data_IF_266486914995
#
_entry.id   IF_266486914995
#
_cell.length_a   1.000
_cell.length_b   1.000
_cell.length_c   1.000
_cell.angle_alpha   90.00
_cell.angle_beta   90.00
_cell.angle_gamma   90.00
#
_symmetry.space_group_name_H-M   'P 1'
#
loop_
_entity.id
_entity.type
_entity.pdbx_description
1 polymer ?
#
# COMPACT_ATOMS: atom_id res chain seq x y z
N UNK A 1 59.40 -19.76 30.11
CA UNK A 1 60.77 -18.78 29.85
C UNK A 1 59.88 -17.43 29.86
N UNK A 2 60.12 -16.57 30.89
CA UNK A 2 59.90 -15.27 31.21
C UNK A 2 60.12 -14.26 30.10
N UNK A 3 59.71 -13.13 30.67
CA UNK A 3 60.08 -11.53 30.93
C UNK A 3 59.17 -10.81 31.11
N UNK A 4 59.89 -9.98 32.40
CA UNK A 4 58.58 -9.13 33.20
C UNK A 4 59.62 -7.62 33.10
N UNK A 5 58.82 -6.51 33.61
CA UNK A 5 59.43 -5.24 34.10
C UNK A 5 57.97 -4.22 34.11
N UNK A 6 57.53 -3.92 35.13
CA UNK A 6 58.35 -3.50 36.44
C UNK A 6 57.83 -1.89 36.16
N UNK A 7 57.60 -0.83 37.30
CA UNK A 7 57.98 0.74 37.69
C UNK A 7 57.10 0.96 37.70
N UNK A 8 55.92 2.08 38.19
CA UNK A 8 56.18 2.54 39.53
C UNK A 8 55.74 3.21 39.98
N UNK A 9 55.02 3.02 41.73
CA UNK A 9 55.44 3.75 43.42
C UNK A 9 55.05 4.66 43.43
N UNK A 10 54.76 4.62 44.94
CA UNK A 10 54.06 6.03 45.13
C UNK A 10 53.26 5.85 46.65
N UNK A 11 54.17 5.91 47.76
CA UNK A 11 53.92 6.60 49.00
C UNK A 11 53.43 5.48 49.98
N UNK A 12 53.77 5.05 50.99
CA UNK A 12 54.03 4.43 52.42
C UNK A 12 52.65 5.65 52.88
N UNK A 13 52.10 4.64 53.99
CA UNK A 13 52.22 5.01 55.73
C UNK A 13 51.04 4.23 56.38
N UNK A 14 51.52 3.24 56.68
CA UNK A 14 52.08 3.40 58.17
C UNK A 14 50.59 3.06 59.33
N UNK A 15 50.73 2.41 60.71
CA UNK A 15 49.96 1.58 61.58
C UNK A 15 48.69 0.49 61.31
N UNK A 16 49.33 -0.77 61.84
CA UNK A 16 48.90 -0.80 63.50
C UNK A 16 47.49 -1.23 63.79
N UNK A 17 46.82 -2.63 63.53
CA UNK A 17 47.04 -3.42 64.25
C UNK A 17 45.96 -3.64 65.05
N UNK A 18 45.90 -5.39 65.25
CA UNK A 18 45.01 -6.12 66.12
C UNK A 18 43.42 -6.08 65.68
N UNK A 19 42.82 -6.99 65.20
CA UNK A 19 41.99 -8.36 65.90
C UNK A 19 41.28 -7.74 67.33
N UNK A 20 39.88 -7.48 66.68
CA UNK A 20 38.95 -8.67 67.24
C UNK A 20 37.35 -8.82 66.61
N UNK A 21 37.32 -9.82 66.65
CA UNK A 21 36.04 -10.91 66.94
C UNK A 21 34.64 -10.10 66.18
N UNK A 22 34.12 -11.51 65.40
CA UNK A 22 32.86 -11.94 65.61
C UNK A 22 31.57 -10.45 65.22
N UNK A 23 30.50 -10.54 64.60
CA UNK A 23 29.56 -11.53 63.80
C UNK A 23 29.22 -11.66 62.99
N UNK A 24 28.52 -11.83 61.78
CA UNK A 24 27.75 -11.43 60.36
C UNK A 24 26.56 -10.95 60.58
N UNK A 25 26.41 -10.02 59.99
CA UNK A 25 24.77 -9.98 59.74
C UNK A 25 24.57 -8.92 58.42
N UNK A 26 23.65 -9.81 57.17
CA UNK A 26 23.74 -9.22 55.99
C UNK A 26 23.21 -7.76 55.61
N UNK A 27 24.13 -7.54 54.27
CA UNK A 27 23.40 -6.12 54.14
C UNK A 27 22.30 -5.82 53.72
N UNK A 28 21.22 -5.03 55.06
CA UNK A 28 20.21 -4.70 54.30
C UNK A 28 20.14 -3.26 53.48
N UNK A 29 20.48 -3.31 52.13
CA UNK A 29 20.52 -1.94 51.63
C UNK A 29 20.06 -2.23 50.20
N UNK A 30 19.17 -3.32 50.07
CA UNK A 30 18.67 -3.07 48.47
C UNK A 30 16.97 -3.27 47.80
N UNK A 31 16.29 -2.85 48.69
CA UNK A 31 14.91 -2.50 48.17
C UNK A 31 14.86 -1.81 47.41
N UNK A 32 15.58 -0.56 47.29
CA UNK A 32 14.71 0.99 46.84
C UNK A 32 15.57 0.57 45.13
N UNK A 33 17.46 0.15 45.00
CA UNK A 33 17.77 0.25 43.94
C UNK A 33 17.10 -1.10 42.84
N UNK A 34 16.79 -2.28 43.38
CA UNK A 34 16.07 -2.95 42.88
C UNK A 34 14.38 -2.77 41.99
N UNK A 35 14.16 -2.06 43.12
CA UNK A 35 12.85 -1.61 42.78
C UNK A 35 12.66 -0.33 41.52
N UNK A 36 13.99 0.48 41.79
CA UNK A 36 14.13 1.34 40.31
C UNK A 36 14.27 0.59 38.98
N UNK A 37 15.52 -0.73 39.21
CA UNK A 37 15.82 -1.33 38.56
C UNK A 37 14.75 -2.21 37.91
N UNK A 38 14.10 -2.68 38.35
CA UNK A 38 12.81 -3.33 37.90
C UNK A 38 11.78 -2.34 37.45
N UNK A 39 10.99 -1.59 37.75
CA UNK A 39 10.42 -0.81 37.27
C UNK A 39 10.97 0.40 35.95
N UNK A 40 12.31 0.06 35.79
CA UNK A 40 12.84 0.92 34.71
C UNK A 40 12.63 -0.27 33.12
N UNK A 41 13.25 -1.78 33.60
CA UNK A 41 12.98 -2.85 32.66
C UNK A 41 11.29 -2.88 32.41
N UNK A 42 10.50 -2.76 33.44
CA UNK A 42 9.06 -2.43 32.88
C UNK A 42 8.71 -1.73 31.98
N UNK A 43 8.88 -0.72 32.09
CA UNK A 43 8.77 0.30 31.30
C UNK A 43 9.68 0.37 30.14
N UNK A 44 11.02 0.11 30.23
CA UNK A 44 11.12 -0.62 29.01
C UNK A 44 10.30 -1.38 28.10
N UNK A 45 9.95 -2.63 28.80
CA UNK A 45 9.34 -4.00 27.97
C UNK A 45 8.25 -2.73 27.50
N UNK A 46 7.58 -2.65 28.44
CA UNK A 46 6.26 -1.65 27.89
C UNK A 46 6.48 -0.67 26.97
N UNK A 47 7.10 0.12 26.89
CA UNK A 47 7.57 1.31 25.77
C UNK A 47 7.63 0.41 24.62
N UNK A 48 8.98 -0.36 25.29
CA UNK A 48 9.10 -1.72 23.27
C UNK A 48 7.50 -2.72 22.96
N UNK A 49 6.68 -3.14 23.68
CA UNK A 49 5.61 -3.96 23.52
C UNK A 49 4.54 -2.55 22.77
N UNK A 50 4.49 -1.57 23.20
CA UNK A 50 3.45 -0.27 22.46
C UNK A 50 4.31 -0.01 21.63
N UNK A 51 5.37 0.15 21.03
CA UNK A 51 5.95 0.88 19.95
C UNK A 51 6.23 -0.50 18.71
N UNK A 52 5.78 -1.27 19.40
CA UNK A 52 5.67 -2.63 18.40
C UNK A 52 4.56 -3.18 17.81
N UNK A 53 3.32 -2.98 18.89
CA UNK A 53 1.99 -3.14 18.70
C UNK A 53 2.15 -1.89 17.50
N UNK A 54 2.03 -0.86 18.08
CA UNK A 54 2.11 0.65 16.82
C UNK A 54 2.54 0.32 15.76
N UNK A 55 3.71 -0.14 15.62
CA UNK A 55 4.29 -0.31 14.40
C UNK A 55 3.48 -1.67 13.67
N UNK A 56 2.93 -2.56 14.05
CA UNK A 56 1.67 -3.76 13.40
C UNK A 56 0.83 -3.28 13.03
N UNK A 57 0.28 -2.12 13.60
CA UNK A 57 -0.79 -1.62 13.42
C UNK A 57 -1.15 -0.27 12.33
N UNK A 58 0.41 0.56 12.56
CA UNK A 58 0.33 1.37 11.01
C UNK A 58 0.38 0.71 10.00
N UNK A 59 1.11 0.09 9.62
CA UNK A 59 0.61 -0.80 8.17
C UNK A 59 -0.95 -0.82 7.45
N UNK A 60 -1.66 -1.21 8.89
CA UNK A 60 -3.17 -1.40 8.39
C UNK A 60 -3.96 0.10 8.55
N UNK A 61 -3.56 1.00 8.77
CA UNK A 61 -3.89 2.07 9.27
C UNK A 61 -3.81 3.24 8.09
N UNK A 62 -3.03 3.23 7.14
CA UNK A 62 -2.76 4.21 6.13
C UNK A 62 -3.08 3.36 4.53
N UNK A 63 -3.97 2.31 3.96
CA UNK A 63 -4.79 2.93 2.40
C UNK A 63 -4.08 4.64 2.27
N UNK A 64 -3.49 4.52 0.84
CA UNK A 64 -3.06 5.55 0.83
C UNK A 64 -4.28 6.76 0.88
N UNK A 65 -3.45 8.15 1.89
CA UNK A 65 -4.74 9.12 2.11
C UNK A 65 -6.13 8.33 2.60
N UNK A 66 -5.94 7.35 3.47
CA UNK A 66 -7.11 7.05 3.51
C UNK A 66 -8.27 6.58 3.22
N UNK A 67 -8.23 6.47 1.44
CA UNK A 67 -9.46 6.17 0.88
C UNK A 67 -9.04 4.59 0.52
N UNK A 68 -10.06 4.05 0.57
CA UNK A 68 -10.26 2.04 0.40
C UNK A 68 -10.18 1.86 -1.19
N UNK A 69 -9.98 3.22 -2.17
CA UNK A 69 -9.97 2.77 -3.01
C UNK A 69 -8.63 3.06 -3.57
N UNK A 70 -8.17 3.11 -3.16
CA UNK A 70 -6.72 3.93 -3.16
C UNK A 70 -5.58 2.32 -3.19
N UNK A 71 -5.03 1.89 -4.33
CA UNK A 71 -3.91 1.31 -4.21
C UNK A 71 -2.67 1.51 -3.71
N UNK A 72 -1.69 0.99 -3.30
CA UNK A 72 -0.78 1.05 -2.15
C UNK A 72 0.25 1.78 -3.55
N UNK A 73 1.19 2.14 -2.84
CA UNK A 73 2.05 3.51 -3.67
C UNK A 73 1.37 4.66 -4.53
N UNK A 74 -0.28 4.79 -4.35
CA UNK A 74 -0.75 6.01 -5.39
C UNK A 74 0.00 7.36 -4.49
N UNK A 75 0.87 7.89 -5.50
CA UNK A 75 1.33 9.15 -5.22
C UNK A 75 0.41 10.38 -4.87
N UNK A 76 -1.10 10.73 -5.50
CA UNK A 76 -2.04 11.53 -5.86
C UNK A 76 -3.50 11.29 -4.96
N UNK A 77 -4.38 11.30 -4.21
CA UNK A 77 -5.96 11.36 -4.06
C UNK A 77 -6.45 11.63 -4.90
N UNK A 78 -7.55 10.83 -5.64
CA UNK A 78 -8.21 11.34 -6.34
C UNK A 78 -9.22 11.13 -5.72
N UNK A 79 -10.43 12.61 -6.35
CA UNK A 79 -11.71 13.12 -5.33
C UNK A 79 -12.62 11.62 -5.38
N UNK A 80 -13.56 11.71 -4.28
CA UNK A 80 -14.59 11.29 -4.36
C UNK A 80 -15.22 10.69 -6.09
N UNK A 81 -16.14 11.23 -6.50
CA UNK A 81 -16.45 11.18 -7.68
C UNK A 81 -15.09 11.06 -8.99
N UNK A 82 -14.88 9.84 -8.91
CA UNK A 82 -13.53 9.85 -9.86
C UNK A 82 -14.36 10.32 -11.18
N UNK A 83 -13.32 10.93 -11.86
CA UNK A 83 -13.44 11.31 -13.35
C UNK A 83 -12.72 10.44 -14.16
N UNK A 84 -12.51 8.92 -14.80
CA UNK A 84 -11.90 8.28 -15.36
C UNK A 84 -11.79 8.72 -16.96
N UNK A 85 -10.86 9.11 -17.80
CA UNK A 85 -10.91 9.83 -19.39
C UNK A 85 -11.60 10.03 -19.76
N UNK A 86 -12.59 10.93 -19.09
CA UNK A 86 -13.43 12.36 -19.12
C UNK A 86 -14.86 12.35 -19.12
N UNK A 87 -15.20 11.07 -18.25
CA UNK A 87 -16.62 10.57 -17.80
C UNK A 87 -16.67 9.95 -15.76
N UNK A 88 -17.36 10.55 -15.66
CA UNK A 88 -17.71 10.00 -14.10
C UNK A 88 -18.10 8.40 -13.68
N UNK A 89 -16.95 7.63 -13.16
CA UNK A 89 -17.58 6.20 -13.22
C UNK A 89 -19.07 6.40 -12.65
N UNK A 90 -19.36 5.12 -13.49
CA UNK A 90 -21.01 5.17 -13.26
C UNK A 90 -21.33 4.94 -11.27
N UNK A 91 -22.44 5.54 -10.77
CA UNK A 91 -22.83 5.66 -9.62
C UNK A 91 -23.11 4.02 -8.79
N UNK A 92 -23.47 2.92 -9.85
CA UNK A 92 -23.58 1.56 -9.48
C UNK A 92 -22.17 0.70 -9.21
N UNK A 93 -21.54 1.19 -9.82
CA UNK A 93 -19.90 0.93 -9.83
C UNK A 93 -19.42 -0.18 -8.69
N UNK A 94 -18.95 -1.48 -8.46
CA UNK A 94 -18.49 -1.85 -7.56
C UNK A 94 -17.13 -2.18 -7.68
N UNK A 95 -16.33 -2.57 -6.84
CA UNK A 95 -14.68 -2.91 -6.95
C UNK A 95 -13.54 -1.60 -7.71
N UNK A 96 -13.99 -0.81 -7.09
CA UNK A 96 -13.83 0.51 -7.49
C UNK A 96 -12.24 0.68 -6.90
N UNK A 97 -11.14 0.59 -7.93
CA UNK A 97 -9.38 0.55 -7.18
C UNK A 97 -8.91 1.65 -8.42
N UNK A 98 -8.00 2.51 -7.71
CA UNK A 98 -7.00 3.34 -8.35
C UNK A 98 -5.80 3.55 -7.93
N UNK A 99 -4.58 3.36 -8.95
CA UNK A 99 -3.36 3.99 -9.11
C UNK A 99 -3.12 5.34 -9.60
N UNK A 100 -2.24 6.16 -8.60
CA UNK A 100 -1.74 7.17 -9.56
C UNK A 100 -0.41 6.93 -9.23
N UNK A 101 0.17 7.39 -10.16
CA UNK A 101 1.87 7.63 -10.37
C UNK A 101 2.32 8.58 -11.12
N UNK A 102 3.60 9.43 -11.29
CA UNK A 102 3.79 10.22 -12.51
C UNK A 102 2.76 11.19 -12.92
N UNK A 103 1.77 11.65 -12.98
CA UNK A 103 0.59 12.04 -13.41
C UNK A 103 0.05 11.59 -14.34
N UNK A 104 -0.07 9.91 -14.29
CA UNK A 104 -1.28 9.04 -14.51
C UNK A 104 -2.06 8.67 -13.58
N UNK A 105 -3.41 8.14 -13.95
CA UNK A 105 -3.98 7.62 -12.67
C UNK A 105 -4.76 6.58 -13.56
N UNK A 106 -4.64 5.00 -13.13
CA UNK A 106 -5.11 3.92 -13.77
C UNK A 106 -6.36 3.49 -12.60
N UNK A 107 -7.39 3.10 -12.88
CA UNK A 107 -8.35 2.73 -12.68
C UNK A 107 -9.16 1.59 -12.60
N UNK A 108 -9.69 0.83 -11.98
CA UNK A 108 -10.24 -0.52 -12.53
C UNK A 108 -11.85 -0.68 -11.51
N UNK A 109 -13.14 -1.03 -11.96
CA UNK A 109 -14.35 -1.25 -11.56
C UNK A 109 -15.17 -1.83 -12.31
N UNK A 110 -16.27 -2.57 -11.94
CA UNK A 110 -17.01 -3.70 -12.42
C UNK A 110 -18.35 -2.60 -12.37
N UNK A 111 -19.20 -2.62 -13.34
CA UNK A 111 -20.29 -1.93 -13.85
C UNK A 111 -21.32 -3.13 -15.03
N UNK A 112 -22.74 -2.93 -14.33
CA UNK A 112 -23.68 -2.84 -15.97
C UNK A 112 -23.63 -2.02 -16.81
N UNK A 113 -23.14 -0.56 -16.72
CA UNK A 113 -23.59 -0.29 -17.83
C UNK A 113 -22.54 0.97 -18.47
N UNK A 114 -21.20 -0.11 -18.84
CA UNK A 114 -19.87 0.25 -19.41
C UNK A 114 -20.26 1.00 -20.60
N UNK A 115 -21.06 0.30 -21.52
CA UNK A 115 -21.67 0.83 -22.48
C UNK A 115 -21.80 2.28 -22.87
N UNK A 116 -22.60 2.64 -22.12
CA UNK A 116 -23.05 4.32 -21.88
C UNK A 116 -22.01 5.20 -21.03
N UNK A 117 -21.30 4.67 -20.36
CA UNK A 117 -19.84 5.08 -19.76
C UNK A 117 -18.58 5.48 -21.00
N UNK A 118 -18.59 4.65 -21.98
CA UNK A 118 -17.75 4.57 -23.27
C UNK A 118 -18.21 5.62 -24.07
N UNK A 119 -19.49 5.80 -24.01
CA UNK A 119 -20.08 6.79 -24.98
C UNK A 119 -19.91 8.12 -24.62
N UNK A 120 -19.94 8.81 -22.64
CA UNK A 120 -19.76 9.60 -22.13
C UNK A 120 -18.31 9.86 -21.96
N UNK A 121 -17.75 9.23 -22.06
CA UNK A 121 -16.31 9.27 -21.66
C UNK A 121 -15.60 9.66 -23.17
N UNK A 122 -16.39 9.68 -24.17
CA UNK A 122 -16.50 9.78 -25.65
C UNK A 122 -15.18 9.49 -26.25
N UNK A 123 -14.63 7.86 -25.59
CA UNK A 123 -14.02 6.75 -26.26
C UNK A 123 -14.77 6.13 -27.26
N UNK A 124 -16.15 6.19 -27.53
CA UNK A 124 -16.86 5.37 -28.46
C UNK A 124 -17.96 6.06 -28.88
N UNK A 125 -17.88 6.46 -30.05
CA UNK A 125 -19.19 7.73 -30.64
C UNK A 125 -20.48 6.93 -30.33
N UNK A 126 -21.76 7.48 -30.07
CA UNK A 126 -23.07 7.34 -29.60
C UNK A 126 -23.47 6.26 -30.73
N UNK A 127 -23.59 6.11 -31.58
CA UNK A 127 -23.95 5.55 -32.96
C UNK A 127 -22.57 4.67 -33.83
N UNK A 128 -21.76 4.21 -32.55
CA UNK A 128 -20.96 3.17 -33.27
C UNK A 128 -21.54 2.18 -32.61
N UNK A 129 -21.11 0.93 -33.27
CA UNK A 129 -20.50 -0.37 -32.89
C UNK A 129 -19.59 -0.86 -31.71
N UNK A 130 -20.13 -1.41 -30.85
CA UNK A 130 -19.19 -1.46 -29.79
C UNK A 130 -18.07 -2.17 -30.27
N UNK A 131 -18.07 -3.06 -30.78
CA UNK A 131 -16.87 -4.28 -31.59
C UNK A 131 -16.54 -3.47 -32.34
N UNK A 132 -16.37 -2.24 -32.99
CA UNK A 132 -15.61 -1.85 -34.39
C UNK A 132 -13.95 -1.50 -34.09
N UNK A 133 -13.10 -2.25 -35.04
CA UNK A 133 -11.63 -2.15 -35.14
C UNK A 133 -11.29 -0.88 -35.25
N UNK A 134 -12.39 0.37 -35.51
CA UNK A 134 -11.77 1.61 -36.14
C UNK A 134 -11.22 2.31 -34.53
N UNK A 135 -12.21 1.58 -33.65
CA UNK A 135 -12.15 2.71 -31.83
C UNK A 135 -11.64 1.67 -30.99
N UNK A 136 -11.89 0.29 -31.30
CA UNK A 136 -10.60 -0.29 -30.23
C UNK A 136 -10.07 -1.45 -30.82
N UNK A 137 -9.67 -2.70 -30.36
CA UNK A 137 -8.49 -4.10 -30.73
C UNK A 137 -8.95 -4.78 -29.80
N UNK A 138 -9.15 -6.15 -30.17
CA UNK A 138 -9.50 -7.22 -29.53
C UNK A 138 -8.22 -7.45 -28.39
N UNK A 139 -7.52 -7.59 -27.37
CA UNK A 139 -6.20 -7.86 -26.92
C UNK A 139 -6.88 -9.61 -26.38
N UNK A 140 -6.14 -10.69 -27.22
CA UNK A 140 -6.41 -11.73 -26.11
C UNK A 140 -5.26 -11.73 -25.07
N UNK A 141 -5.86 -12.21 -23.86
CA UNK A 141 -5.36 -12.48 -22.78
C UNK A 141 -5.62 -13.96 -22.46
N UNK A 142 -4.92 -14.81 -22.02
CA UNK A 142 -5.54 -16.00 -21.17
C UNK A 142 -6.65 -16.03 -20.43
N UNK A 143 -6.54 -17.09 -19.23
CA UNK A 143 -7.36 -16.82 -18.51
C UNK A 143 -8.00 -15.71 -18.06
N UNK A 144 -7.10 -15.29 -17.43
CA UNK A 144 -7.05 -13.38 -16.60
C UNK A 144 -5.69 -12.53 -17.32
N UNK A 145 -6.02 -11.19 -17.56
CA UNK A 145 -5.42 -10.17 -18.33
C UNK A 145 -4.51 -9.13 -17.15
N UNK A 146 -3.48 -9.46 -16.64
CA UNK A 146 -2.80 -8.66 -15.65
C UNK A 146 -3.42 -7.19 -15.81
N UNK A 147 -3.26 -6.98 -14.59
CA UNK A 147 -3.88 -4.90 -14.17
C UNK A 147 -2.12 -4.49 -14.73
N UNK A 148 -2.62 -3.46 -14.62
CA UNK A 148 -1.45 -2.27 -14.90
C UNK A 148 -0.64 -2.15 -13.52
N UNK A 149 0.73 -2.09 -13.45
CA UNK A 149 1.28 -2.66 -12.63
C UNK A 149 1.82 -1.41 -11.40
N UNK A 150 1.16 -2.00 -9.99
CA UNK A 150 0.46 -0.94 -8.88
C UNK A 150 -0.88 -0.88 -8.83
N UNK A 151 -1.83 -1.23 -9.55
CA UNK A 151 -3.08 -1.58 -9.58
C UNK A 151 -3.31 -2.61 -9.34
N UNK A 152 -4.12 -2.32 -7.96
CA UNK A 152 -4.43 -3.63 -6.98
C UNK A 152 -6.29 -3.37 -7.21
N UNK A 153 -6.71 -4.84 -7.13
CA UNK A 153 -8.01 -5.44 -7.42
C UNK A 153 -8.02 -6.50 -8.21
N UNK A 154 -9.02 -7.21 -8.97
CA UNK A 154 -8.83 -8.49 -9.24
C UNK A 154 -8.61 -8.38 -10.71
N UNK A 155 -7.88 -9.07 -11.40
CA UNK A 155 -7.70 -8.80 -12.68
C UNK A 155 -8.53 -9.20 -13.46
N UNK A 156 -8.63 -8.67 -15.06
CA UNK A 156 -9.43 -8.30 -16.21
C UNK A 156 -9.37 -10.08 -16.31
N UNK A 157 -10.76 -10.88 -17.10
CA UNK A 157 -11.08 -11.74 -17.04
C UNK A 157 -10.49 -11.93 -18.75
N UNK A 158 -9.96 -12.75 -19.91
CA UNK A 158 -9.74 -12.79 -21.23
C UNK A 158 -11.46 -13.49 -21.70
N UNK A 159 -11.93 -12.89 -22.70
CA UNK A 159 -11.15 -11.82 -23.47
C UNK A 159 -11.58 -10.38 -23.27
N UNK A 160 -10.96 -9.77 -23.82
CA UNK A 160 -10.73 -8.24 -23.40
C UNK A 160 -10.65 -7.07 -25.19
N UNK A 161 -11.48 -6.16 -24.76
CA UNK A 161 -11.51 -5.16 -25.72
C UNK A 161 -10.76 -3.76 -25.06
N UNK A 162 -9.74 -3.14 -25.83
CA UNK A 162 -9.19 -1.88 -25.69
C UNK A 162 -9.57 -1.29 -26.38
N UNK A 163 -10.30 0.15 -26.03
CA UNK A 163 -10.08 1.58 -26.49
C UNK A 163 -9.04 2.54 -26.45
N UNK A 164 -8.24 3.16 -27.93
CA UNK A 164 -7.45 3.95 -27.21
C UNK A 164 -8.36 5.37 -27.47
N UNK A 165 -8.16 6.47 -26.77
CA UNK A 165 -9.17 7.63 -27.57
C UNK A 165 -8.63 8.92 -26.38
N UNK A 166 -8.40 9.73 -27.17
CA UNK A 166 -8.42 11.63 -26.65
C UNK A 166 -9.52 11.86 -26.09
N UNK A 167 -9.74 11.89 -24.73
CA UNK A 167 -10.86 12.69 -24.18
C UNK A 167 -11.22 13.61 -24.64
N UNK A 168 -12.39 14.36 -24.21
CA UNK A 168 -12.57 15.24 -24.35
C UNK A 168 -12.02 16.95 -24.10
N UNK A 169 -10.70 16.10 -23.03
CA UNK A 169 -9.83 17.96 -22.98
C UNK A 169 -8.41 17.39 -22.95
N UNK A 170 -8.48 16.68 -24.29
CA UNK A 170 -7.01 16.52 -24.85
C UNK A 170 -6.53 15.73 -24.69
N UNK A 171 -6.67 14.65 -23.42
CA UNK A 171 -5.84 13.78 -22.84
C UNK A 171 -6.23 12.35 -23.68
N UNK A 172 -4.68 12.00 -23.64
CA UNK A 172 -4.96 10.27 -23.73
C UNK A 172 -5.09 9.24 -22.66
N UNK A 173 -6.67 8.83 -23.11
CA UNK A 173 -7.29 7.75 -22.67
C UNK A 173 -7.04 6.27 -22.96
N UNK A 174 -6.75 5.20 -22.29
CA UNK A 174 -6.82 3.63 -22.69
C UNK A 174 -8.05 3.33 -21.64
N UNK A 175 -9.08 2.14 -22.55
CA UNK A 175 -10.32 1.67 -21.67
C UNK A 175 -10.06 0.61 -22.17
N UNK A 176 -9.55 -0.44 -20.94
CA UNK A 176 -10.09 -2.08 -21.38
C UNK A 176 -11.17 -2.39 -20.79
N UNK A 177 -11.94 -3.43 -21.55
CA UNK A 177 -13.42 -3.58 -20.97
C UNK A 177 -13.44 -5.45 -21.56
N UNK A 178 -14.02 -6.19 -20.21
CA UNK A 178 -14.07 -7.41 -20.45
C UNK A 178 -15.55 -7.75 -21.76
N UNK A 179 -15.05 -8.77 -22.15
CA UNK A 179 -15.92 -9.35 -23.36
C UNK A 179 -16.09 -10.47 -23.19
N UNK A 180 -17.65 -11.01 -23.10
CA UNK A 180 -18.02 -12.40 -23.26
C UNK A 180 -17.22 -13.37 -24.11
N UNK A 181 -16.80 -14.77 -22.93
CA UNK A 181 -16.28 -15.84 -23.97
C UNK A 181 -17.04 -16.27 -24.92
N UNK A 182 -18.19 -16.35 -24.74
CA UNK A 182 -19.26 -16.91 -25.55
C UNK A 182 -19.98 -16.48 -26.86
N UNK A 183 -19.40 -15.06 -26.49
CA UNK A 183 -20.25 -14.12 -27.77
C UNK A 183 -19.35 -12.86 -27.96
N UNK A 184 -18.90 -13.42 -29.14
CA UNK A 184 -17.75 -11.81 -29.68
C UNK A 184 -18.40 -10.61 -29.82
N UNK A 185 -19.84 -10.47 -29.76
CA UNK A 185 -20.56 -9.14 -29.84
C UNK A 185 -20.90 -8.68 -29.13
N UNK A 186 -20.42 -9.28 -27.63
CA UNK A 186 -20.99 -8.39 -26.33
C UNK A 186 -20.48 -8.40 -25.32
N UNK A 187 -20.52 -7.79 -24.00
CA UNK A 187 -19.98 -7.22 -23.07
C UNK A 187 -19.79 -8.34 -21.79
N UNK A 188 -19.29 -8.93 -21.31
CA UNK A 188 -19.23 -9.58 -20.00
C UNK A 188 -20.23 -9.01 -18.89
N UNK A 189 -21.15 -9.55 -18.42
CA UNK A 189 -21.88 -8.67 -17.31
C UNK A 189 -22.05 -9.25 -16.29
N UNK A 190 -22.04 -8.83 -14.94
CA UNK A 190 -21.35 -7.16 -14.85
C UNK A 190 -19.63 -7.16 -15.03
N UNK A 191 -19.14 -6.13 -16.53
CA UNK A 191 -18.33 -5.82 -16.69
C UNK A 191 -17.41 -5.21 -15.79
N UNK A 192 -15.98 -5.60 -16.11
CA UNK A 192 -15.03 -5.20 -15.22
C UNK A 192 -14.29 -4.41 -16.32
N UNK A 193 -13.88 -3.01 -15.72
CA UNK A 193 -12.71 -2.15 -16.88
C UNK A 193 -11.97 -1.49 -16.45
N UNK A 194 -10.35 -1.39 -16.79
CA UNK A 194 -9.48 -0.67 -16.45
C UNK A 194 -9.38 0.51 -17.40
N UNK A 195 -9.51 1.49 -17.25
CA UNK A 195 -8.87 3.00 -17.59
C UNK A 195 -7.53 3.33 -17.37
N UNK A 196 -6.22 3.72 -17.76
CA UNK A 196 -5.48 4.48 -17.99
C UNK A 196 -5.86 6.30 -18.33
N UNK A 197 -5.63 6.77 -17.26
CA UNK A 197 -5.51 8.40 -18.34
C UNK A 197 -4.93 9.64 -17.99
N UNK A 198 -4.49 10.47 -18.04
CA UNK A 198 -2.95 11.60 -17.16
C UNK A 198 -4.40 12.55 -16.99
N UNK A 199 -3.72 12.49 -15.40
CA UNK A 199 -4.22 13.30 -14.83
C UNK A 199 -3.63 15.24 -15.54
N UNK A 200 -4.58 16.09 -15.16
CA UNK A 200 -4.19 17.08 -15.40
C UNK A 200 -3.23 18.24 -14.95
#
# INVERSE_FOLDING_TARGET
MPDAREAGDGATSHEAGQDAGRDGEAEASRPERRRRSCLAVVVAVLAAGAGGLFWLFQSHLSQPFGDDRACDGSDTKLPQSISAGGAPIPTGASDVHYYTRNGKAEVTFVSGEVLDYLHRAGVLPEDAPLFDDKYGTKAEAGDEVALPDGLCGSPLRGPVWVYDATSANGSHASVMVECSPVDTESLRLPTRVAVTYRLP
#
